data_IF_669858336689
#
_entry.id   IF_669858336689
#
_cell.length_a   1.000
_cell.length_b   1.000
_cell.length_c   1.000
_cell.angle_alpha   90.00
_cell.angle_beta   90.00
_cell.angle_gamma   90.00
#
_symmetry.space_group_name_H-M   'P 1'
#
loop_
_entity.id
_entity.type
_entity.pdbx_description
1 polymer ?
#
# COMPACT_ATOMS: atom_id res chain seq x y z
N UNK A 1 -3.36 6.94 -1.23
CA UNK A 1 -2.09 5.90 -1.14
C UNK A 1 -1.30 6.18 -2.13
N UNK A 2 -0.41 7.34 -2.88
CA UNK A 2 0.11 7.09 -3.96
C UNK A 2 1.95 6.31 -4.25
N UNK A 3 1.67 5.41 -5.09
CA UNK A 3 3.10 4.66 -5.55
C UNK A 3 4.14 5.91 -6.42
N UNK A 4 4.90 6.57 -5.81
CA UNK A 4 5.98 7.60 -5.90
C UNK A 4 7.04 6.49 -6.90
N UNK A 5 7.06 5.37 -6.41
CA UNK A 5 8.08 4.83 -7.73
C UNK A 5 7.70 3.35 -7.58
N UNK A 6 8.30 2.43 -8.63
CA UNK A 6 7.67 1.32 -9.17
C UNK A 6 7.68 0.17 -8.25
N UNK A 7 6.55 -0.20 -7.98
CA UNK A 7 6.44 -0.88 -6.82
C UNK A 7 5.58 -2.30 -7.58
N UNK A 8 5.96 -3.87 -6.70
CA UNK A 8 5.56 -5.08 -6.92
C UNK A 8 5.57 -5.64 -6.15
N UNK A 9 4.42 -6.83 -5.80
CA UNK A 9 4.42 -7.73 -4.59
C UNK A 9 4.71 -8.89 -5.25
N UNK A 10 5.74 -10.04 -4.59
CA UNK A 10 5.98 -11.23 -4.13
C UNK A 10 5.39 -12.18 -3.83
N UNK A 11 4.43 -13.24 -4.50
CA UNK A 11 3.65 -14.04 -3.91
C UNK A 11 4.64 -15.34 -3.53
N UNK A 12 4.27 -16.41 -2.39
CA UNK A 12 5.38 -17.31 -2.15
C UNK A 12 4.67 -18.69 -3.10
N UNK A 13 5.63 -19.21 -3.50
CA UNK A 13 5.81 -20.44 -4.88
C UNK A 13 5.71 -19.62 -5.85
N UNK A 14 5.63 -18.32 -6.57
CA UNK A 14 5.69 -18.06 -7.77
C UNK A 14 6.74 -17.38 -8.46
N UNK A 15 7.19 -17.17 -9.74
CA UNK A 15 8.31 -16.44 -10.23
C UNK A 15 7.39 -15.35 -10.40
N UNK A 16 6.25 -15.14 -10.56
CA UNK A 16 5.25 -14.15 -11.21
C UNK A 16 5.43 -13.13 -10.47
N UNK A 17 5.86 -11.74 -10.47
CA UNK A 17 5.39 -10.58 -9.64
C UNK A 17 3.71 -10.12 -9.55
N UNK A 18 2.93 -9.64 -8.85
CA UNK A 18 1.98 -8.96 -8.45
C UNK A 18 2.33 -7.53 -8.93
N UNK A 19 1.67 -7.24 -10.16
CA UNK A 19 2.07 -5.30 -10.96
C UNK A 19 1.30 -4.77 -10.56
N UNK A 20 -0.09 -4.95 -9.89
CA UNK A 20 -1.07 -3.96 -9.65
C UNK A 20 -1.54 -3.94 -8.27
N UNK A 21 -2.42 -2.62 -7.61
CA UNK A 21 -2.69 -2.93 -6.16
C UNK A 21 -2.97 -3.73 -5.50
N UNK A 22 -2.90 -4.38 -5.02
CA UNK A 22 -3.53 -5.79 -3.76
C UNK A 22 -3.48 -5.51 -2.37
N UNK A 23 -4.88 -4.88 -2.12
CA UNK A 23 -4.89 -4.77 -0.64
C UNK A 23 -4.13 -6.03 0.61
N UNK A 24 -4.21 -6.90 -0.06
CA UNK A 24 -4.21 -8.19 1.37
C UNK A 24 -2.24 -7.94 1.01
N UNK A 25 -2.11 -8.52 -0.04
CA UNK A 25 -0.65 -8.25 -0.50
C UNK A 25 0.62 -7.15 0.34
N UNK A 26 -0.13 -5.75 0.35
CA UNK A 26 0.11 -4.73 0.37
C UNK A 26 -0.16 -4.12 2.26
N UNK A 27 -1.60 -4.62 2.74
CA UNK A 27 -1.30 -4.85 4.23
C UNK A 27 -0.24 -5.78 5.08
N UNK A 28 -0.02 -7.07 4.05
CA UNK A 28 0.52 -8.47 5.11
C UNK A 28 2.08 -7.73 4.57
N UNK A 29 2.48 -7.01 3.89
CA UNK A 29 3.64 -6.78 3.21
C UNK A 29 4.19 -5.94 4.28
N UNK A 30 3.83 -4.50 4.63
CA UNK A 30 3.45 -3.71 5.77
C UNK A 30 4.03 -4.05 6.79
N UNK A 31 3.00 -5.45 7.77
CA UNK A 31 2.96 -6.22 8.57
C UNK A 31 4.16 -6.79 8.83
N UNK A 32 4.51 -7.82 7.76
CA UNK A 32 5.79 -8.60 7.54
C UNK A 32 7.21 -7.71 7.94
N UNK A 33 7.03 -6.88 6.87
CA UNK A 33 8.15 -5.77 7.55
C UNK A 33 8.32 -5.06 8.63
N UNK A 34 7.31 -4.80 9.47
CA UNK A 34 7.45 -4.39 10.69
C UNK A 34 8.12 -5.80 11.64
N UNK A 35 7.19 -6.84 11.14
CA UNK A 35 8.07 -7.45 11.88
C UNK A 35 9.36 -8.24 11.97
N UNK A 36 10.10 -8.04 10.54
CA UNK A 36 11.31 -8.06 10.08
C UNK A 36 12.23 -7.18 11.22
N UNK A 37 11.87 -6.02 10.73
CA UNK A 37 12.58 -5.17 11.42
C UNK A 37 12.11 -4.71 13.38
N UNK A 38 11.69 -6.22 13.67
CA UNK A 38 11.56 -6.05 15.08
C UNK A 38 11.17 -4.68 15.83
N UNK A 39 10.14 -3.93 14.90
CA UNK A 39 9.18 -2.85 15.93
C UNK A 39 8.21 -3.60 16.16
N UNK A 40 7.37 -4.20 15.30
CA UNK A 40 5.89 -5.08 15.71
C UNK A 40 5.70 -6.42 15.44
N UNK A 41 4.77 -6.91 15.96
CA UNK A 41 4.27 -8.32 15.33
C UNK A 41 2.87 -7.96 15.28
N UNK A 42 2.48 -7.72 14.26
CA UNK A 42 0.94 -7.93 14.19
C UNK A 42 -0.11 -9.52 13.75
N UNK A 43 -0.73 -9.95 14.70
CA UNK A 43 -1.28 -11.07 14.10
C UNK A 43 -2.27 -10.66 12.54
N UNK A 44 -1.61 -12.17 11.90
CA UNK A 44 -2.56 -12.51 10.29
C UNK A 44 -3.50 -12.51 10.69
N UNK A 45 -4.34 -12.52 11.76
CA UNK A 45 -6.07 -12.44 11.94
C UNK A 45 -6.49 -10.78 12.25
N UNK A 46 -5.75 -10.02 12.70
CA UNK A 46 -6.19 -8.40 12.89
C UNK A 46 -6.10 -8.18 11.13
N UNK A 47 -5.02 -8.24 10.29
CA UNK A 47 -4.98 -7.75 9.41
C UNK A 47 -5.72 -8.52 8.15
N UNK A 48 -5.80 -9.74 8.25
CA UNK A 48 -7.66 -10.13 7.64
C UNK A 48 -8.75 -9.20 7.99
N UNK A 49 -9.43 -9.41 9.41
CA UNK A 49 -10.37 -8.85 9.76
C UNK A 49 -10.14 -7.06 9.18
N UNK A 50 -9.53 -6.72 9.35
CA UNK A 50 -8.72 -5.16 8.90
C UNK A 50 -9.27 -5.17 7.10
N UNK A 51 -8.33 -6.26 6.14
CA UNK A 51 -8.44 -6.06 5.02
C UNK A 51 -9.87 -6.23 4.58
N UNK A 52 -11.01 -7.00 5.51
CA UNK A 52 -12.30 -6.91 5.23
C UNK A 52 -13.32 -5.71 4.79
N UNK A 53 -12.77 -4.91 5.91
CA UNK A 53 -13.24 -3.73 5.68
C UNK A 53 -12.77 -2.60 4.73
N UNK A 54 -12.12 -2.70 4.16
CA UNK A 54 -11.39 -1.78 3.42
C UNK A 54 -11.49 -1.76 1.57
N UNK A 55 -11.57 -1.00 0.84
CA UNK A 55 -12.07 -1.05 -0.67
C UNK A 55 -11.30 0.01 -1.37
N UNK A 56 -10.65 -0.47 -2.73
CA UNK A 56 -9.90 0.62 -3.39
C UNK A 56 -11.22 1.11 -4.11
N UNK A 57 -11.78 2.44 -3.65
CA UNK A 57 -12.62 3.16 -4.67
C UNK A 57 -12.23 3.99 -5.64
N UNK A 58 -11.19 4.20 -6.09
CA UNK A 58 -10.65 5.15 -7.00
C UNK A 58 -9.07 4.47 -7.39
N UNK A 59 -8.63 4.48 -8.39
CA UNK A 59 -7.60 4.55 -8.82
C UNK A 59 -6.97 4.80 -10.17
N UNK A 60 -5.74 4.94 -10.33
CA UNK A 60 -4.84 5.72 -11.64
C UNK A 60 -3.56 4.85 -11.70
N UNK A 61 -3.07 4.06 -11.80
CA UNK A 61 -2.55 2.85 -12.27
C UNK A 61 -1.86 2.70 -13.69
N UNK A 62 -0.75 3.13 -13.29
CA UNK A 62 0.48 2.18 -14.55
C UNK A 62 1.57 1.02 -14.27
N UNK A 63 1.60 0.53 -15.01
CA UNK A 63 2.22 -0.75 -15.07
C UNK A 63 3.68 -0.29 -15.70
N UNK A 64 4.91 -0.62 -14.96
CA UNK A 64 6.05 0.07 -15.39
C UNK A 64 7.11 -1.05 -15.29
N UNK A 65 8.34 -0.87 -16.53
CA UNK A 65 9.21 -1.80 -16.18
C UNK A 65 10.80 -0.84 -15.84
N UNK A 66 10.76 -1.09 -14.96
CA UNK A 66 12.21 -0.59 -14.80
C UNK A 66 13.59 -2.00 -14.89
N UNK A 67 15.10 -0.77 -15.41
CA UNK A 67 15.87 -1.76 -16.19
C UNK A 67 16.75 -1.63 -15.24
N UNK A 68 18.02 -2.46 -14.87
CA UNK A 68 18.98 -1.72 -13.90
C UNK A 68 19.79 -3.03 -14.79
N UNK A 69 21.15 -2.49 -15.44
CA UNK A 69 21.70 -2.94 -16.56
C UNK A 69 20.79 -3.95 -17.47
N UNK A 70 21.31 -5.56 -17.23
CA UNK A 70 20.63 -6.79 -18.08
C UNK A 70 18.80 -7.01 -17.44
N UNK A 71 19.07 -6.32 -16.17
CA UNK A 71 17.62 -7.15 -14.86
C UNK A 71 16.56 -6.08 -15.63
N UNK A 72 15.01 -6.58 -15.46
CA UNK A 72 14.06 -6.18 -15.87
C UNK A 72 12.89 -6.47 -14.69
N UNK A 73 12.79 -5.36 -13.94
CA UNK A 73 11.54 -5.38 -12.62
C UNK A 73 10.51 -4.63 -13.35
N UNK A 74 9.16 -5.93 -13.16
CA UNK A 74 8.13 -5.08 -13.64
C UNK A 74 7.44 -4.85 -12.27
N UNK A 75 6.95 -3.40 -12.38
CA UNK A 75 6.06 -3.16 -11.21
C UNK A 75 5.08 -2.05 -11.98
N UNK A 76 4.34 -1.07 -10.99
CA UNK A 76 3.18 -0.48 -11.00
C UNK A 76 4.07 0.96 -10.42
N UNK A 77 3.46 2.04 -10.98
CA UNK A 77 2.87 3.54 -10.49
C UNK A 77 1.93 4.48 -10.14
N UNK A 78 1.51 4.88 -9.86
CA UNK A 78 0.10 5.81 -9.47
C UNK A 78 -0.08 6.28 -8.01
N UNK A 79 -1.41 6.10 -8.15
CA UNK A 79 -2.37 6.35 -6.61
C UNK A 79 -3.34 5.17 -6.73
N UNK A 80 -3.77 4.83 -5.69
CA UNK A 80 -5.35 4.29 -5.14
C UNK A 80 -5.70 5.26 -4.41
N UNK A 81 -7.04 5.22 -3.88
CA UNK A 81 -7.97 5.76 -3.07
C UNK A 81 -8.64 4.70 -2.07
N UNK A 82 -8.55 4.37 -1.15
CA UNK A 82 -8.62 3.64 -0.11
C UNK A 82 -10.04 4.01 0.94
N UNK A 83 -11.24 3.19 0.66
CA UNK A 83 -12.24 3.88 1.49
C UNK A 83 -12.45 2.12 2.73
N UNK A 84 -12.53 2.45 3.79
CA UNK A 84 -13.21 1.71 5.14
C UNK A 84 -14.71 1.56 5.60
N UNK A 85 -15.00 1.16 5.75
CA UNK A 85 -16.42 0.72 6.55
C UNK A 85 -16.61 0.27 7.54
N UNK A 86 -17.03 0.53 8.61
CA UNK A 86 -17.42 0.00 9.59
C UNK A 86 -16.13 -0.21 10.96
N UNK A 87 -14.99 0.51 10.39
CA UNK A 87 -13.99 -0.08 11.23
C UNK A 87 -14.14 0.46 13.00
N UNK A 88 -13.74 -0.77 13.90
CA UNK A 88 -13.91 -0.34 15.12
C UNK A 88 -12.56 0.98 15.45
N UNK A 89 -12.69 1.60 16.90
CA UNK A 89 -11.22 2.37 16.97
C UNK A 89 -10.03 1.42 16.88
N UNK A 90 -9.99 0.16 17.07
CA UNK A 90 -8.57 -0.39 17.01
C UNK A 90 -8.09 -0.89 15.58
N UNK A 91 -9.32 -1.17 15.06
CA UNK A 91 -8.43 -0.88 13.32
C UNK A 91 -8.58 0.37 12.80
N UNK A 92 -9.43 1.02 13.00
CA UNK A 92 -8.50 2.66 12.52
C UNK A 92 -7.59 3.02 12.76
N UNK A 93 -6.79 2.71 14.49
CA UNK A 93 -5.99 2.56 14.88
C UNK A 93 -4.56 1.68 14.03
N UNK A 94 -5.02 0.73 14.01
CA UNK A 94 -4.14 -0.48 13.02
C UNK A 94 -4.26 0.29 11.75
N UNK A 95 -4.97 0.33 10.75
CA UNK A 95 -4.76 1.28 9.55
C UNK A 95 -3.86 1.92 9.54
N UNK A 96 -4.22 3.56 10.32
CA UNK A 96 -3.32 4.62 10.54
C UNK A 96 -1.82 3.86 10.98
N UNK A 97 -1.36 3.26 11.87
CA UNK A 97 -0.31 2.69 11.86
C UNK A 97 0.40 2.02 10.95
N UNK A 98 -0.19 1.33 9.81
CA UNK A 98 0.21 0.55 8.61
C UNK A 98 0.56 1.87 7.46
N UNK A 99 -0.22 2.63 8.13
CA UNK A 99 -0.25 3.96 6.58
C UNK A 99 1.24 4.39 7.01
N UNK A 100 1.43 4.95 8.15
CA UNK A 100 2.66 5.80 8.54
C UNK A 100 3.94 4.65 8.24
N UNK A 101 3.96 3.60 8.53
CA UNK A 101 5.15 2.65 8.18
C UNK A 101 5.28 2.92 6.95
N UNK A 102 4.05 2.47 6.25
CA UNK A 102 4.51 2.23 4.97
C UNK A 102 4.82 3.26 3.84
N UNK A 103 4.62 4.60 4.31
CA UNK A 103 5.54 5.82 4.10
C UNK A 103 7.00 6.17 4.49
N UNK A 104 7.65 5.32 5.63
CA UNK A 104 8.91 5.09 6.24
C UNK A 104 9.20 4.20 5.62
N UNK A 105 8.68 3.07 5.61
CA UNK A 105 9.35 2.09 4.93
C UNK A 105 8.86 1.07 3.48
N UNK A 106 8.52 2.05 2.85
CA UNK A 106 8.69 1.71 1.48
C UNK A 106 7.87 -0.01 1.83
N UNK A 107 6.92 0.06 0.45
CA UNK A 107 6.17 -1.23 0.07
C UNK A 107 7.13 -2.11 -0.97
N UNK A 108 6.53 -3.36 -0.94
CA UNK A 108 6.53 -4.34 -1.84
C UNK A 108 8.01 -4.91 -1.76
N UNK A 109 8.37 -4.81 -3.07
CA UNK A 109 9.87 -5.72 -3.14
C UNK A 109 11.31 -4.54 -3.42
N UNK A 110 12.05 -4.89 -3.47
CA UNK A 110 13.40 -4.21 -4.06
C UNK A 110 13.24 -2.73 -2.81
N UNK A 111 12.57 -2.85 -1.58
CA UNK A 111 12.13 -1.12 -0.78
C UNK A 111 14.29 -0.88 -1.15
N UNK A 112 14.95 -1.78 -0.42
CA UNK A 112 16.71 -1.07 -0.29
C UNK A 112 17.45 -0.82 -1.86
N UNK A 113 16.23 -0.91 -2.57
CA UNK A 113 16.87 0.12 -4.23
C UNK A 113 16.09 0.77 -4.63
N UNK A 114 15.50 1.14 -3.69
CA UNK A 114 14.31 2.29 -4.37
C UNK A 114 12.89 1.97 -4.53
N UNK A 115 12.40 0.82 -4.61
CA UNK A 115 11.09 1.09 -5.36
C UNK A 115 10.33 0.58 -4.37
N UNK A 116 9.01 1.18 -4.18
CA UNK A 116 7.62 0.94 -3.53
C UNK A 116 7.70 2.11 -2.52
N UNK A 117 8.36 3.22 -3.27
CA UNK A 117 7.97 4.40 -2.05
C UNK A 117 6.76 4.73 -1.98
N UNK A 118 5.90 4.53 -1.02
CA UNK A 118 4.61 5.32 -1.00
C UNK A 118 4.62 6.85 -0.18
N UNK A 119 3.24 7.25 -0.68
CA UNK A 119 3.01 8.70 0.21
C UNK A 119 1.36 8.72 0.40
N UNK A 120 0.84 8.73 2.08
CA UNK A 120 -0.06 8.13 2.58
C UNK A 120 -0.93 9.65 2.61
N UNK A 121 -1.55 10.47 2.05
CA UNK A 121 -2.57 11.66 2.18
C UNK A 121 -4.06 10.96 2.70
N UNK A 122 -4.54 11.77 3.92
CA UNK A 122 -5.91 11.79 3.43
C UNK A 122 -6.66 12.17 2.66
N UNK A 123 -8.30 11.92 2.35
CA UNK A 123 -8.68 12.51 1.46
C UNK A 123 -9.26 14.08 1.91
N UNK A 124 -8.24 14.91 0.78
CA UNK A 124 -8.80 16.59 0.78
C UNK A 124 -10.49 16.35 0.89
N UNK A 125 -10.63 16.96 2.05
CA UNK A 125 -11.77 17.83 2.22
C UNK A 125 -11.88 18.40 1.03
N UNK A 126 -12.77 18.17 -0.18
CA UNK A 126 -13.61 19.20 -0.85
C UNK A 126 -14.28 20.62 -0.03
N UNK A 127 -13.06 21.17 -0.14
CA UNK A 127 -14.11 22.74 -0.26
C UNK A 127 -15.55 22.91 -0.63
N UNK A 128 -16.73 22.81 -0.20
CA UNK A 128 -17.53 22.64 -0.81
C UNK A 128 -17.49 24.10 -1.42
N UNK A 129 -17.53 24.54 -2.71
CA UNK A 129 -17.72 25.74 -2.96
C UNK A 129 -18.97 26.03 -3.38
N UNK A 130 -19.58 27.02 -2.20
CA UNK A 130 -20.56 27.20 -1.84
C UNK A 130 -21.43 28.40 -3.28
N UNK A 131 -21.62 27.72 -5.03
CA UNK A 131 -22.23 28.62 -5.68
C UNK A 131 -23.70 28.77 -5.60
N UNK A 132 -23.99 29.34 -4.65
CA UNK A 132 -24.71 30.45 -4.92
C UNK A 132 -24.69 32.06 -4.71
N UNK A 133 -24.68 32.15 -6.43
CA UNK A 133 -24.74 33.27 -6.99
C UNK A 133 -26.21 33.23 -8.06
#
# INVERSE_FOLDING_TARGET
MRFRTPTYFSVKNSSFKVIQPNLTLLLTNIANTLHIARIESIPREKIKALRAKLGITGLDIRSVMTRDGSRVYPGFTGWVRLTAKGLDSEQASLLARLAEWAELLNVGGGRTAGFGVVEVSPPAKHAETNQHA
#
